data_IF_444540516466
#
_entry.id   IF_444540516466
#
_cell.length_a   1.000
_cell.length_b   1.000
_cell.length_c   1.000
_cell.angle_alpha   90.00
_cell.angle_beta   90.00
_cell.angle_gamma   90.00
#
_symmetry.space_group_name_H-M   'P 1'
#
loop_
_entity.id
_entity.type
_entity.pdbx_description
1 polymer ?
#
# COMPACT_ATOMS: atom_id res chain seq x y z
N UNK A 1 -2.73 83.68 27.45
CA UNK A 1 -1.88 82.94 26.54
C UNK A 1 -2.42 81.48 27.32
N UNK A 2 -3.87 81.45 26.62
CA UNK A 2 -4.07 79.66 26.63
C UNK A 2 -4.29 78.90 24.96
N UNK A 3 -3.71 78.02 24.98
CA UNK A 3 -3.39 77.24 23.79
C UNK A 3 -4.31 76.12 24.05
N UNK A 4 -5.13 75.87 23.30
CA UNK A 4 -5.80 74.97 22.88
C UNK A 4 -5.48 73.43 21.73
N UNK A 5 -5.32 72.09 22.63
CA UNK A 5 -4.78 71.20 21.75
C UNK A 5 -6.17 70.43 21.21
N UNK A 6 -6.27 70.56 19.94
CA UNK A 6 -7.57 69.97 19.24
C UNK A 6 -7.22 68.44 18.87
N UNK A 7 -7.93 67.61 19.47
CA UNK A 7 -7.92 66.03 18.94
C UNK A 7 -8.78 65.89 17.72
N UNK A 8 -7.79 65.34 16.75
CA UNK A 8 -8.19 64.52 16.02
C UNK A 8 -8.67 63.31 15.57
N UNK A 9 -9.88 62.69 15.89
CA UNK A 9 -10.02 61.39 15.96
C UNK A 9 -9.87 61.15 14.24
N UNK A 10 -8.72 59.77 14.17
CA UNK A 10 -8.95 59.44 12.59
C UNK A 10 -10.11 58.17 12.99
N UNK A 11 -10.75 58.01 12.00
CA UNK A 11 -11.73 56.92 12.25
C UNK A 11 -10.88 55.93 11.42
N UNK A 12 -11.13 54.55 11.84
CA UNK A 12 -10.25 53.46 10.93
C UNK A 12 -11.25 52.83 10.30
N UNK A 13 -11.54 53.03 9.14
CA UNK A 13 -12.75 51.88 8.16
C UNK A 13 -11.61 50.81 8.05
N UNK A 14 -11.71 49.70 9.16
CA UNK A 14 -12.01 48.04 9.29
C UNK A 14 -12.79 47.83 7.77
N UNK A 15 -11.80 47.93 6.30
CA UNK A 15 -13.01 47.02 5.62
C UNK A 15 -12.55 45.62 4.99
N UNK A 16 -13.50 44.88 5.84
CA UNK A 16 -13.45 42.87 5.94
C UNK A 16 -13.45 42.86 4.22
N UNK A 17 -12.47 42.39 3.81
CA UNK A 17 -12.47 41.83 2.50
C UNK A 17 -13.01 40.18 2.88
N UNK A 18 -14.52 40.21 2.62
CA UNK A 18 -14.90 38.50 2.34
C UNK A 18 -14.76 38.17 1.05
N UNK A 19 -13.84 37.18 1.36
CA UNK A 19 -13.39 36.76 0.65
C UNK A 19 -14.52 35.41 0.11
N UNK A 20 -15.25 35.28 -0.55
CA UNK A 20 -16.66 34.38 -0.79
C UNK A 20 -15.39 33.39 -1.80
N UNK A 21 -15.08 32.28 -1.37
CA UNK A 21 -14.57 31.28 -1.44
C UNK A 21 -15.74 31.14 -2.64
N UNK A 22 -15.77 30.78 -3.87
CA UNK A 22 -16.52 30.05 -4.52
C UNK A 22 -15.78 29.11 -5.52
N UNK A 23 -15.97 27.90 -4.20
CA UNK A 23 -15.17 26.56 -4.79
C UNK A 23 -16.16 26.10 -6.00
N UNK A 24 -15.28 26.04 -7.09
CA UNK A 24 -15.57 24.89 -8.11
C UNK A 24 -14.96 23.71 -7.62
N UNK A 25 -15.92 22.50 -7.64
CA UNK A 25 -15.36 21.29 -7.02
C UNK A 25 -14.37 20.83 -8.51
N UNK A 26 -13.00 21.85 -8.66
CA UNK A 26 -12.42 21.17 -9.52
C UNK A 26 -10.80 21.77 -9.23
N UNK A 27 -10.71 22.04 -7.85
CA UNK A 27 -8.93 22.34 -7.56
C UNK A 27 -8.42 21.28 -7.09
N UNK A 28 -7.20 21.42 -6.56
CA UNK A 28 -5.99 20.71 -6.13
C UNK A 28 -5.90 20.00 -4.60
N UNK A 29 -7.41 20.30 -4.18
CA UNK A 29 -8.10 20.07 -2.88
C UNK A 29 -9.07 18.87 -2.43
N UNK A 30 -8.91 18.49 -1.69
CA UNK A 30 -9.73 17.02 -0.97
C UNK A 30 -10.83 17.54 0.07
N UNK A 31 -11.91 17.97 0.70
CA UNK A 31 -12.40 17.85 1.85
C UNK A 31 -12.16 16.63 2.94
N UNK A 32 -11.59 16.46 3.83
CA UNK A 32 -11.46 15.47 4.56
C UNK A 32 -12.59 15.08 6.05
N UNK A 33 -13.00 14.31 6.07
CA UNK A 33 -13.96 14.30 6.75
C UNK A 33 -13.62 13.59 8.20
N UNK A 34 -12.75 12.45 8.30
CA UNK A 34 -12.04 11.63 9.26
C UNK A 34 -11.54 10.75 8.53
N UNK A 35 -9.76 11.10 9.78
CA UNK A 35 -8.71 9.91 9.82
C UNK A 35 -8.32 9.45 10.90
N UNK A 36 -8.45 8.18 10.73
CA UNK A 36 -7.94 7.31 11.56
C UNK A 36 -7.81 6.12 11.36
N UNK A 37 -7.58 5.08 13.01
CA UNK A 37 -6.56 3.70 12.37
C UNK A 37 -7.46 2.77 13.15
N UNK A 38 -7.18 1.73 13.35
CA UNK A 38 -7.23 0.43 13.92
C UNK A 38 -6.37 -0.59 14.20
N UNK A 39 -6.30 -1.54 14.61
CA UNK A 39 -5.63 -2.93 14.62
C UNK A 39 -6.97 -3.91 14.45
N UNK A 40 -6.51 -4.98 13.73
CA UNK A 40 -7.78 -5.93 13.21
C UNK A 40 -6.59 -7.01 13.29
N UNK A 41 -7.77 -8.29 13.58
CA UNK A 41 -6.61 -9.82 13.27
C UNK A 41 -6.40 -9.52 14.80
N UNK A 42 -5.33 -11.17 14.57
CA UNK A 42 -4.48 -11.07 16.42
C UNK A 42 -4.87 -12.25 17.21
N UNK A 43 -3.94 -12.41 17.79
CA UNK A 43 -4.47 -13.30 18.84
C UNK A 43 -3.54 -13.15 20.38
N UNK A 44 -4.46 -13.14 21.26
CA UNK A 44 -2.93 -13.65 22.85
C UNK A 44 -2.28 -14.56 22.97
N UNK A 45 -1.07 -14.41 23.32
CA UNK A 45 0.34 -15.33 23.98
C UNK A 45 0.26 -14.84 25.27
N UNK A 46 -0.01 -15.91 25.87
CA UNK A 46 0.72 -16.22 27.20
C UNK A 46 2.39 -16.89 27.18
N UNK A 47 3.53 -16.23 27.55
CA UNK A 47 4.71 -16.33 27.89
C UNK A 47 5.01 -16.31 29.20
N UNK A 48 5.80 -17.63 29.72
CA UNK A 48 5.79 -17.94 31.10
C UNK A 48 7.84 -19.14 31.11
N UNK A 49 8.08 -18.93 32.41
CA UNK A 49 9.08 -19.67 32.77
C UNK A 49 10.74 -19.26 32.07
N UNK A 50 10.17 -17.73 31.04
CA UNK A 50 11.62 -17.04 30.77
C UNK A 50 12.15 -16.19 31.60
N UNK A 51 13.39 -16.35 32.04
CA UNK A 51 14.45 -15.22 33.30
C UNK A 51 14.30 -13.94 32.93
N UNK A 52 13.90 -12.97 34.08
CA UNK A 52 13.98 -11.91 34.46
C UNK A 52 15.84 -11.22 33.57
N UNK A 53 15.24 -10.15 33.05
CA UNK A 53 16.68 -9.27 32.33
C UNK A 53 16.92 -8.10 33.21
N UNK A 54 17.81 -7.45 32.96
CA UNK A 54 17.93 -5.89 33.59
C UNK A 54 18.08 -5.09 32.03
N UNK A 55 17.67 -4.22 31.99
CA UNK A 55 17.13 -3.26 30.80
C UNK A 55 17.71 -1.97 31.44
N UNK A 56 18.56 -0.80 30.69
CA UNK A 56 18.94 0.52 30.88
C UNK A 56 17.79 1.17 29.57
N UNK A 57 16.98 1.11 29.89
CA UNK A 57 15.96 2.27 28.87
C UNK A 57 16.31 3.58 28.77
N UNK A 58 16.89 4.07 29.52
CA UNK A 58 17.62 5.36 29.10
C UNK A 58 19.26 5.01 29.20
N UNK A 59 19.75 6.35 28.63
CA UNK A 59 21.45 6.30 28.73
C UNK A 59 21.79 7.18 30.02
N UNK A 60 22.73 6.47 31.01
CA UNK A 60 22.48 7.09 32.27
C UNK A 60 21.76 6.31 33.43
N UNK A 61 21.04 6.53 33.40
CA UNK A 61 20.22 5.39 34.06
C UNK A 61 20.46 4.19 34.64
N UNK A 62 19.94 3.76 35.95
CA UNK A 62 20.63 2.58 36.53
C UNK A 62 19.23 1.43 35.54
N UNK A 63 19.75 0.30 35.76
CA UNK A 63 19.01 -0.73 35.27
C UNK A 63 17.94 -1.08 36.00
N UNK A 64 17.18 -1.46 35.02
CA UNK A 64 15.33 -1.64 35.37
C UNK A 64 15.19 -3.23 35.10
N UNK A 65 14.70 -3.99 36.07
CA UNK A 65 14.78 -5.18 36.30
C UNK A 65 13.25 -5.84 35.52
N UNK A 66 13.31 -6.30 34.17
CA UNK A 66 11.92 -6.52 33.38
C UNK A 66 11.89 -8.27 33.32
N UNK A 67 10.31 -8.64 34.21
CA UNK A 67 9.75 -9.73 33.94
C UNK A 67 9.55 -9.95 32.67
N UNK A 68 9.87 -10.87 31.29
CA UNK A 68 9.15 -10.73 30.36
C UNK A 68 8.12 -11.76 30.29
N UNK A 69 7.98 -12.52 31.48
CA UNK A 69 6.52 -13.27 31.29
C UNK A 69 5.73 -12.74 31.29
N UNK A 70 3.92 -12.84 30.39
CA UNK A 70 2.74 -12.46 30.81
C UNK A 70 2.09 -12.96 29.55
N UNK A 71 0.89 -11.77 29.43
CA UNK A 71 0.09 -11.85 27.76
C UNK A 71 0.79 -10.92 26.93
N UNK A 72 0.58 -11.09 26.14
CA UNK A 72 1.12 -10.68 24.81
C UNK A 72 -0.05 -10.39 23.38
N UNK A 73 -0.07 -9.30 22.97
CA UNK A 73 -0.95 -9.40 21.78
C UNK A 73 -0.19 -9.34 20.36
N UNK A 74 -0.22 -10.46 19.85
CA UNK A 74 0.27 -11.01 18.30
C UNK A 74 -0.37 -11.01 17.11
N UNK A 75 0.50 -10.86 15.73
CA UNK A 75 0.04 -11.45 14.94
C UNK A 75 -1.52 -10.49 14.03
N UNK A 76 -1.79 -9.35 14.82
CA UNK A 76 -2.82 -8.16 14.43
C UNK A 76 -2.00 -7.34 13.43
N UNK A 77 -2.88 -6.82 12.00
CA UNK A 77 -2.63 -5.86 11.43
C UNK A 77 -2.70 -4.73 11.50
N UNK A 78 -2.13 -3.58 11.22
CA UNK A 78 -3.09 -2.15 11.27
C UNK A 78 -3.14 -1.47 9.87
N UNK A 79 -4.36 -0.93 9.87
CA UNK A 79 -4.87 0.17 9.30
C UNK A 79 -5.22 1.08 9.55
N UNK A 80 -4.46 2.33 8.49
CA UNK A 80 -5.35 3.70 8.34
C UNK A 80 -5.82 4.08 7.61
N UNK A 81 -6.97 4.80 7.50
CA UNK A 81 -8.17 4.97 6.80
C UNK A 81 -8.15 6.79 6.80
N UNK A 82 -8.70 7.39 5.47
CA UNK A 82 -8.97 8.35 5.39
C UNK A 82 -10.54 8.35 4.96
N UNK A 83 -11.64 9.13 4.88
CA UNK A 83 -12.42 9.57 4.76
C UNK A 83 -13.22 10.76 3.95
N UNK A 84 -13.34 10.69 3.00
CA UNK A 84 -13.78 12.42 2.51
C UNK A 84 -15.28 12.57 2.94
N UNK A 85 -14.92 14.16 3.30
CA UNK A 85 -16.41 15.01 3.35
C UNK A 85 -17.15 14.87 1.73
N UNK A 86 -18.53 14.55 2.14
CA UNK A 86 -19.33 14.80 0.60
C UNK A 86 -19.31 16.41 0.43
N UNK A 87 -19.32 16.98 -0.87
CA UNK A 87 -19.37 16.42 -2.19
C UNK A 87 -17.72 16.05 -2.45
N UNK A 88 -17.17 15.79 -1.96
CA UNK A 88 -15.97 15.12 -2.93
C UNK A 88 -15.60 13.79 -2.66
N UNK A 89 -16.53 12.74 -2.22
CA UNK A 89 -16.55 11.57 -2.58
C UNK A 89 -17.31 10.86 -3.89
N UNK A 90 -16.70 10.57 -4.23
CA UNK A 90 -17.34 10.18 -5.73
C UNK A 90 -17.07 8.29 -5.59
N UNK A 91 -16.50 7.99 -5.28
CA UNK A 91 -16.41 6.13 -4.84
C UNK A 91 -17.61 5.81 -4.23
N UNK A 92 -18.25 4.74 -5.03
CA UNK A 92 -19.68 4.15 -4.57
C UNK A 92 -19.09 3.22 -3.15
N UNK A 93 -17.74 2.81 -3.08
CA UNK A 93 -16.62 1.85 -2.13
C UNK A 93 -15.18 2.39 -1.42
N UNK A 94 -15.04 2.06 -0.48
CA UNK A 94 -14.27 2.34 0.05
C UNK A 94 -12.91 1.66 -0.82
N UNK A 95 -11.65 2.17 -1.13
CA UNK A 95 -10.65 1.74 -1.65
C UNK A 95 -9.17 0.81 -0.35
N UNK A 96 -9.33 0.04 -0.90
CA UNK A 96 -8.30 -0.87 -0.06
C UNK A 96 -7.01 -0.83 -0.37
N UNK A 97 -6.13 -0.23 -0.25
CA UNK A 97 -4.69 -0.53 -0.40
C UNK A 97 -3.38 -1.43 0.31
N UNK A 98 -3.53 -2.53 0.11
CA UNK A 98 -2.39 -3.72 0.40
C UNK A 98 -0.97 -4.17 -0.24
N UNK A 99 -0.38 -3.83 0.47
CA UNK A 99 1.25 -3.58 0.27
C UNK A 99 2.18 -4.63 0.16
N UNK A 100 3.34 -4.89 -0.87
CA UNK A 100 4.06 -5.88 -1.41
C UNK A 100 4.89 -6.64 -0.55
N UNK A 101 5.67 -7.77 -0.68
CA UNK A 101 6.40 -8.31 0.38
C UNK A 101 7.75 -7.78 0.40
N UNK A 102 7.95 -7.54 1.76
CA UNK A 102 9.22 -6.51 2.61
C UNK A 102 9.17 -4.83 2.69
N UNK A 103 7.65 -4.48 2.18
CA UNK A 103 7.43 -3.50 2.45
C UNK A 103 6.39 -3.46 3.81
N UNK A 104 5.00 -1.86 3.58
CA UNK A 104 4.60 -1.39 4.55
C UNK A 104 3.25 -0.74 3.52
N UNK A 105 2.34 -0.65 4.29
CA UNK A 105 1.52 1.01 3.79
C UNK A 105 2.41 1.93 3.55
N UNK A 106 3.67 2.68 3.58
CA UNK A 106 4.35 3.60 3.27
C UNK A 106 4.45 3.39 1.63
N UNK A 107 4.41 2.07 1.10
CA UNK A 107 4.16 1.81 -0.19
C UNK A 107 3.34 3.18 -1.27
N UNK A 108 2.24 3.52 -0.63
CA UNK A 108 1.12 4.04 -1.05
C UNK A 108 1.21 5.37 -0.83
N UNK A 109 1.73 6.17 0.40
CA UNK A 109 1.91 7.32 0.86
C UNK A 109 2.84 8.04 0.14
N UNK A 110 4.29 8.66 0.43
CA UNK A 110 4.90 9.12 -0.76
C UNK A 110 5.86 8.35 -1.66
N UNK A 111 6.33 8.96 -2.83
CA UNK A 111 7.16 8.51 -3.42
C UNK A 111 8.42 8.48 -2.95
N UNK A 112 9.76 7.91 -2.96
CA UNK A 112 10.72 8.09 -2.98
C UNK A 112 10.89 9.35 -3.52
N UNK A 113 10.86 10.01 -4.42
CA UNK A 113 11.38 10.72 -5.00
C UNK A 113 11.07 12.38 -3.94
N UNK A 114 9.77 11.73 -3.16
CA UNK A 114 8.96 13.00 -2.48
C UNK A 114 7.84 13.92 -2.66
N UNK A 115 7.47 13.30 -4.05
CA UNK A 115 6.03 13.37 -4.27
C UNK A 115 5.04 12.66 -3.74
N UNK A 116 4.04 13.24 -3.61
CA UNK A 116 2.58 12.22 -3.15
C UNK A 116 2.56 10.86 -4.15
N UNK A 117 1.85 10.14 -3.50
CA UNK A 117 1.72 8.78 -4.12
C UNK A 117 0.03 8.35 -4.44
N UNK A 118 -0.08 7.37 -4.54
CA UNK A 118 -1.68 6.55 -4.81
C UNK A 118 -2.68 6.31 -3.76
N UNK A 119 -2.39 6.52 -2.79
CA UNK A 119 -3.12 7.06 -1.52
C UNK A 119 -3.91 8.52 -1.61
N UNK A 120 -3.02 9.59 -1.87
CA UNK A 120 -3.25 10.80 -2.27
C UNK A 120 -3.66 11.13 -3.52
N UNK A 121 -3.34 10.44 -4.58
CA UNK A 121 -4.04 10.34 -5.94
C UNK A 121 -5.46 10.12 -5.60
N UNK A 122 -6.04 9.09 -5.47
CA UNK A 122 -7.42 7.95 -5.11
C UNK A 122 -7.94 9.04 -4.08
N UNK A 123 -7.61 9.60 -3.14
CA UNK A 123 -7.87 10.91 -2.28
C UNK A 123 -8.63 11.84 -3.43
N UNK A 124 -7.63 12.02 -4.00
CA UNK A 124 -7.98 13.36 -5.15
C UNK A 124 -9.46 13.06 -5.96
N UNK A 125 -8.52 11.88 -6.79
CA UNK A 125 -10.06 11.18 -7.05
C UNK A 125 -11.23 10.90 -6.83
N UNK A 126 -11.52 11.41 -5.29
CA UNK A 126 -13.00 10.94 -4.64
C UNK A 126 -13.11 9.64 -3.83
N UNK A 127 -11.97 8.94 -3.42
CA UNK A 127 -12.38 7.43 -2.87
C UNK A 127 -12.13 7.63 -1.60
N UNK A 128 -12.62 7.56 -0.51
CA UNK A 128 -12.12 6.62 1.23
C UNK A 128 -11.15 5.67 0.83
N UNK A 129 -10.24 6.41 1.72
CA UNK A 129 -8.46 5.36 1.02
C UNK A 129 -8.82 4.63 2.31
N UNK A 130 -8.18 3.34 2.43
CA UNK A 130 -7.71 2.57 3.42
C UNK A 130 -6.18 1.46 3.09
N UNK A 131 -5.37 2.07 3.83
CA UNK A 131 -3.97 2.07 3.56
C UNK A 131 -3.36 0.59 5.11
N UNK A 132 -3.15 -0.60 4.71
CA UNK A 132 -2.86 -1.25 5.51
C UNK A 132 -1.58 -1.59 5.93
N UNK A 133 -1.09 -2.08 7.09
CA UNK A 133 -0.22 -2.36 7.13
C UNK A 133 -0.08 -4.27 7.98
N UNK A 134 0.49 -5.18 7.12
CA UNK A 134 0.31 -6.21 7.19
C UNK A 134 1.25 -6.84 8.50
N UNK A 135 0.24 -7.85 8.97
CA UNK A 135 1.18 -8.66 9.98
C UNK A 135 2.51 -9.17 10.02
N UNK A 136 2.82 -8.41 11.12
CA UNK A 136 4.40 -7.91 11.10
C UNK A 136 5.09 -7.31 10.45
N UNK A 137 3.98 -6.38 9.62
CA UNK A 137 4.79 -5.28 9.02
C UNK A 137 4.82 -3.36 9.87
N UNK A 138 5.64 -2.97 9.21
CA UNK A 138 5.41 -1.75 9.68
C UNK A 138 4.89 -0.98 10.99
N UNK A 139 3.58 -0.78 11.10
CA UNK A 139 2.67 0.14 12.20
C UNK A 139 1.75 -0.99 13.13
N UNK A 140 2.09 -2.61 12.11
CA UNK A 140 1.05 -3.73 13.12
C UNK A 140 2.26 -4.10 13.85
N UNK A 141 1.66 -5.17 14.80
CA UNK A 141 2.48 -6.06 15.64
C UNK A 141 3.89 -6.29 15.14
N UNK A 142 4.62 -6.70 16.13
CA UNK A 142 6.13 -7.34 16.16
C UNK A 142 6.21 -8.34 16.93
N UNK A 143 6.13 -9.72 16.61
CA UNK A 143 6.23 -10.65 17.42
C UNK A 143 7.34 -10.85 17.98
N UNK A 144 7.80 -11.66 19.01
CA UNK A 144 9.05 -11.90 20.06
C UNK A 144 9.52 -12.98 18.90
N UNK A 145 11.10 -12.90 18.70
CA UNK A 145 11.79 -14.45 18.25
C UNK A 145 12.80 -14.52 19.12
N UNK A 146 13.12 -15.91 19.56
CA UNK A 146 12.44 -17.00 19.22
C UNK A 146 10.96 -17.67 20.09
N UNK A 147 10.39 -17.01 21.10
CA UNK A 147 9.75 -17.36 22.10
C UNK A 147 8.17 -17.65 21.41
N UNK A 148 8.03 -16.41 20.13
CA UNK A 148 6.66 -16.66 19.55
C UNK A 148 6.73 -17.05 18.49
N UNK A 149 7.53 -16.24 17.49
CA UNK A 149 8.12 -16.89 16.26
C UNK A 149 9.36 -17.41 16.16
N UNK A 150 9.31 -19.30 15.75
CA UNK A 150 10.39 -19.62 15.71
C UNK A 150 11.29 -19.76 14.97
N UNK A 151 11.15 -18.85 13.51
CA UNK A 151 12.10 -18.20 12.49
C UNK A 151 12.54 -16.81 12.44
N UNK A 152 13.53 -16.52 12.47
CA UNK A 152 14.27 -15.46 12.24
C UNK A 152 13.26 -14.37 11.06
N UNK A 153 13.07 -13.43 10.89
CA UNK A 153 13.15 -12.56 10.02
C UNK A 153 13.77 -12.46 9.18
N UNK A 154 13.12 -12.27 7.65
CA UNK A 154 14.03 -11.89 6.26
C UNK A 154 13.86 -11.06 6.14
N UNK A 155 15.50 -10.22 6.04
CA UNK A 155 15.57 -9.07 5.63
C UNK A 155 16.10 -9.06 3.82
N UNK A 156 15.20 -7.90 3.02
CA UNK A 156 15.85 -7.44 2.16
C UNK A 156 17.25 -6.66 1.54
N UNK A 157 18.03 -7.62 0.70
CA UNK A 157 19.43 -6.57 0.58
C UNK A 157 19.15 -5.09 -0.37
N UNK A 158 19.77 -4.32 -0.31
CA UNK A 158 19.35 -2.91 -1.28
C UNK A 158 19.44 -3.64 -2.97
N UNK A 159 20.38 -4.21 -2.70
CA UNK A 159 21.04 -5.29 -4.04
C UNK A 159 19.71 -5.86 -4.85
N UNK A 160 19.42 -7.12 -3.98
CA UNK A 160 18.16 -7.93 -4.24
C UNK A 160 16.71 -6.83 -4.47
N UNK A 161 17.18 -6.33 -3.59
CA UNK A 161 15.85 -4.86 -4.14
C UNK A 161 15.77 -4.73 -5.46
N UNK A 162 16.67 -4.00 -5.55
CA UNK A 162 17.27 -3.45 -7.33
C UNK A 162 16.77 -4.23 -7.89
N UNK A 163 17.43 -5.60 -8.08
CA UNK A 163 17.38 -6.53 -9.10
C UNK A 163 15.77 -7.06 -9.15
N UNK A 164 15.13 -7.12 -8.15
CA UNK A 164 13.85 -7.80 -8.13
C UNK A 164 12.92 -7.21 -8.44
N UNK A 165 13.35 -5.67 -8.04
CA UNK A 165 11.90 -5.00 -8.29
C UNK A 165 12.54 -3.92 -9.51
N UNK A 166 13.32 -4.67 -10.58
CA UNK A 166 14.04 -4.28 -11.96
C UNK A 166 13.71 -2.94 -12.40
N UNK A 167 14.67 -2.09 -11.35
CA UNK A 167 15.21 -0.87 -11.47
C UNK A 167 16.25 -1.06 -12.20
N UNK A 168 17.26 -2.21 -12.46
CA UNK A 168 17.95 -2.30 -13.32
C UNK A 168 18.59 -3.68 -13.44
N UNK A 169 19.26 -4.32 -14.54
CA UNK A 169 19.17 -5.02 -14.84
C UNK A 169 20.29 -6.18 -13.57
N UNK A 170 20.73 -7.62 -13.85
CA UNK A 170 21.21 -7.96 -12.48
C UNK A 170 22.81 -7.61 -12.67
N UNK A 171 23.34 -7.52 -11.64
CA UNK A 171 24.90 -6.94 -11.36
C UNK A 171 25.18 -5.64 -11.75
N UNK A 172 23.98 -4.59 -11.49
CA UNK A 172 24.18 -3.35 -12.23
C UNK A 172 24.11 -2.49 -11.02
N UNK A 173 23.53 -2.85 -9.60
CA UNK A 173 23.66 -2.65 -8.24
C UNK A 173 24.80 -2.09 -7.94
N UNK A 174 24.86 -0.83 -7.35
CA UNK A 174 26.34 -0.43 -6.43
C UNK A 174 25.92 0.43 -4.96
N UNK A 175 27.04 0.30 -4.28
CA UNK A 175 26.80 0.92 -3.15
C UNK A 175 27.01 2.58 -3.52
N UNK A 176 27.72 2.94 -4.14
CA UNK A 176 28.05 4.15 -4.73
C UNK A 176 27.23 4.43 -5.79
N UNK A 177 26.01 5.61 -5.19
CA UNK A 177 25.39 5.56 -6.10
C UNK A 177 25.47 6.40 -7.45
N UNK A 178 26.51 6.99 -7.73
CA UNK A 178 26.88 7.00 -9.39
C UNK A 178 27.56 6.04 -10.24
N UNK A 179 27.73 4.98 -9.78
CA UNK A 179 28.24 3.49 -9.99
C UNK A 179 26.97 2.83 -10.66
N UNK A 180 25.60 2.78 -10.34
CA UNK A 180 24.08 2.16 -10.33
C UNK A 180 24.13 2.45 -12.16
N UNK A 181 23.12 1.22 -12.52
CA UNK A 181 23.03 1.60 -13.93
C UNK A 181 21.51 0.73 -13.81
N UNK A 182 21.01 1.87 -14.52
CA UNK A 182 19.55 1.73 -15.01
C UNK A 182 19.58 -0.11 -16.37
N UNK A 183 18.74 -0.29 -17.03
CA UNK A 183 17.97 -1.14 -17.91
C UNK A 183 18.78 0.38 -19.16
N UNK A 184 19.25 -0.53 -19.70
CA UNK A 184 20.05 0.17 -21.45
C UNK A 184 18.49 0.80 -21.96
N UNK A 185 17.48 0.08 -21.93
CA UNK A 185 16.35 1.31 -22.78
C UNK A 185 15.49 1.83 -21.81
N UNK A 186 15.99 1.56 -20.32
CA UNK A 186 15.89 2.91 -19.21
C UNK A 186 15.06 2.18 -18.28
N UNK A 187 14.56 3.61 -17.33
CA UNK A 187 14.17 3.31 -16.45
C UNK A 187 13.02 4.37 -15.61
N UNK A 188 11.87 3.86 -15.43
CA UNK A 188 10.78 5.32 -14.80
C UNK A 188 10.86 5.11 -13.63
N UNK A 189 11.48 4.30 -12.87
CA UNK A 189 11.63 4.84 -11.36
C UNK A 189 12.82 5.04 -11.32
N UNK A 190 12.67 6.25 -9.92
CA UNK A 190 13.54 7.70 -9.84
C UNK A 190 14.85 6.89 -9.14
N UNK A 191 15.93 6.52 -9.88
CA UNK A 191 17.03 5.41 -9.16
C UNK A 191 17.71 6.59 -8.70
N UNK A 192 17.97 7.99 -8.37
CA UNK A 192 19.03 8.84 -8.11
C UNK A 192 17.71 9.04 -6.41
N UNK A 193 16.69 8.44 -6.29
CA UNK A 193 15.89 8.03 -4.94
C UNK A 193 16.12 6.98 -4.46
N UNK A 194 16.46 6.00 -4.81
CA UNK A 194 16.79 4.64 -4.39
C UNK A 194 16.96 4.26 -3.18
N UNK A 195 18.01 5.38 -2.56
CA UNK A 195 18.39 4.87 -1.31
C UNK A 195 17.31 5.89 -0.42
N UNK A 196 16.74 6.34 -0.75
CA UNK A 196 15.28 6.52 -0.15
C UNK A 196 14.15 5.64 0.11
N UNK A 197 13.91 4.51 -1.12
CA UNK A 197 13.22 3.74 -1.14
C UNK A 197 13.86 2.24 -0.50
N UNK A 198 15.12 2.37 -0.22
CA UNK A 198 15.83 1.43 0.60
C UNK A 198 15.29 1.54 2.38
N UNK A 199 14.64 2.80 2.78
CA UNK A 199 14.61 2.93 3.53
C UNK A 199 13.04 2.69 4.32
N UNK A 200 12.44 2.04 3.40
CA UNK A 200 11.05 1.89 3.40
C UNK A 200 10.83 0.14 3.20
N UNK A 201 12.19 -0.55 2.91
CA UNK A 201 12.09 -1.94 3.57
C UNK A 201 11.76 -2.44 4.99
N UNK A 202 11.26 -3.18 5.37
CA UNK A 202 10.84 -3.59 6.10
C UNK A 202 11.56 -5.21 6.62
N UNK A 203 11.34 -6.05 7.94
CA UNK A 203 11.67 -7.49 7.79
C UNK A 203 10.37 -8.29 7.60
N UNK A 204 10.39 -9.33 7.09
CA UNK A 204 9.41 -10.43 6.92
C UNK A 204 9.71 -11.63 7.05
N UNK A 205 8.38 -12.33 8.39
CA UNK A 205 8.54 -13.15 8.22
C UNK A 205 8.17 -13.96 7.36
N UNK A 206 8.54 -15.37 6.78
CA UNK A 206 8.24 -16.70 5.75
C UNK A 206 7.28 -17.45 6.08
N UNK A 207 7.02 -17.41 7.37
CA UNK A 207 5.99 -18.38 7.81
C UNK A 207 4.74 -17.95 8.92
N UNK A 208 4.29 -16.79 8.50
CA UNK A 208 2.90 -15.87 8.87
C UNK A 208 2.05 -15.66 8.22
N UNK A 209 1.94 -16.01 7.12
CA UNK A 209 1.10 -16.11 5.92
C UNK A 209 -0.26 -16.50 6.10
N UNK A 210 -0.44 -17.62 6.89
CA UNK A 210 -1.88 -18.13 7.86
C UNK A 210 -2.20 -16.76 8.42
N UNK A 211 -1.55 -16.10 9.68
CA UNK A 211 -1.94 -15.39 10.47
C UNK A 211 -1.84 -14.37 9.30
N UNK A 212 -1.80 -13.48 8.40
CA UNK A 212 -1.80 -12.90 7.49
C UNK A 212 -3.19 -12.93 6.97
N UNK A 213 -3.55 -13.62 6.51
CA UNK A 213 -4.43 -14.17 5.75
C UNK A 213 -5.68 -14.22 6.81
N UNK A 214 -6.08 -14.62 7.90
CA UNK A 214 -6.37 -14.49 8.67
C UNK A 214 -7.21 -13.08 9.47
N UNK A 215 -6.10 -12.02 9.26
CA UNK A 215 -6.31 -10.65 9.75
C UNK A 215 -7.06 -10.05 8.27
N UNK A 216 -6.74 -10.19 7.26
CA UNK A 216 -7.16 -9.71 6.09
C UNK A 216 -8.34 -10.17 5.83
N UNK A 217 -8.95 -11.31 6.04
CA UNK A 217 -10.01 -12.24 5.45
C UNK A 217 -11.18 -10.91 6.79
N UNK A 218 -10.88 -11.25 8.20
CA UNK A 218 -11.19 -10.48 8.97
C UNK A 218 -11.33 -8.61 8.62
N UNK A 219 -10.54 -8.28 8.48
CA UNK A 219 -10.69 -6.45 7.63
C UNK A 219 -11.45 -6.65 6.27
N UNK A 220 -11.74 -7.38 5.74
CA UNK A 220 -12.60 -7.55 4.54
C UNK A 220 -13.91 -7.58 5.60
N UNK A 221 -14.03 -8.31 6.04
CA UNK A 221 -15.74 -8.59 6.91
C UNK A 221 -15.94 -7.22 7.76
N UNK A 222 -14.96 -6.48 8.10
CA UNK A 222 -14.88 -5.21 8.92
C UNK A 222 -15.38 -3.69 8.22
N UNK A 223 -14.63 -3.74 6.92
CA UNK A 223 -14.32 -2.39 5.81
C UNK A 223 -15.83 -2.69 5.60
N UNK A 224 -15.54 -4.34 4.42
CA UNK A 224 -16.47 -4.41 2.95
C UNK A 224 -18.08 -3.92 2.87
N UNK A 225 -18.68 -3.74 1.65
CA UNK A 225 -17.93 -3.40 0.31
C UNK A 225 -17.13 -2.74 0.07
N UNK A 226 -15.90 -3.14 -0.46
CA UNK A 226 -15.00 -2.34 -0.76
C UNK A 226 -14.90 -2.86 -2.45
N UNK A 227 -13.47 -2.04 -2.87
CA UNK A 227 -12.20 -2.35 -3.69
C UNK A 227 -11.39 -2.36 -3.47
N UNK A 228 -10.60 -3.61 -3.44
CA UNK A 228 -9.16 -3.76 -2.90
C UNK A 228 -8.57 -3.50 -4.07
N UNK A 229 -7.32 -2.64 -4.15
CA UNK A 229 -5.81 -2.52 -4.68
C UNK A 229 -4.83 -3.12 -4.15
N UNK A 230 -4.15 -3.89 -5.06
CA UNK A 230 -3.15 -4.28 -4.29
C UNK A 230 -1.64 -4.82 -4.91
N UNK A 231 -0.22 -5.11 -4.57
CA UNK A 231 0.56 -5.02 -4.81
C UNK A 231 1.21 -6.48 -4.94
N UNK A 232 2.16 -6.88 -5.18
CA UNK A 232 2.92 -8.22 -5.48
C UNK A 232 2.65 -9.48 -4.12
N UNK A 233 3.13 -9.44 -3.40
CA UNK A 233 2.58 -10.73 -2.13
C UNK A 233 1.27 -10.36 -2.28
N UNK A 234 0.85 -9.06 -2.25
CA UNK A 234 -0.55 -8.83 -1.36
C UNK A 234 -1.83 -9.45 -1.95
N UNK A 235 -1.21 -9.83 -3.80
CA UNK A 235 -2.05 -10.04 -4.57
C UNK A 235 -2.66 -11.80 -4.27
N UNK A 236 -2.10 -12.78 -3.29
CA UNK A 236 -2.45 -14.22 -2.99
C UNK A 236 -3.34 -14.09 -1.97
N UNK A 237 -3.20 -12.49 -1.01
CA UNK A 237 -4.02 -12.36 -0.16
C UNK A 237 -5.26 -11.95 -0.60
N UNK A 238 -5.67 -10.89 -1.42
CA UNK A 238 -6.29 -10.75 -1.86
C UNK A 238 -7.50 -11.75 -2.57
N UNK A 239 -7.10 -12.20 -3.75
CA UNK A 239 -7.71 -13.40 -4.27
C UNK A 239 -8.04 -14.16 -3.15
N UNK A 240 -7.59 -14.81 -2.17
CA UNK A 240 -8.42 -15.88 -1.41
C UNK A 240 -8.76 -15.21 -0.65
N UNK A 241 -8.80 -14.29 -0.50
CA UNK A 241 -10.14 -12.83 0.89
C UNK A 241 -11.01 -12.58 -0.47
N UNK A 242 -11.37 -12.52 -1.55
CA UNK A 242 -12.24 -12.14 -2.46
C UNK A 242 -13.08 -13.20 -3.10
N UNK A 243 -12.52 -14.88 -2.86
CA UNK A 243 -13.27 -15.82 -2.91
C UNK A 243 -14.20 -16.34 -2.15
N UNK A 244 -13.55 -15.87 -0.70
CA UNK A 244 -13.94 -16.19 1.36
C UNK A 244 -15.22 -15.29 1.29
N UNK A 245 -14.95 -14.37 0.47
CA UNK A 245 -16.28 -12.88 0.66
C UNK A 245 -16.56 -12.36 -0.94
N UNK A 246 -17.40 -13.13 -1.73
CA UNK A 246 -17.68 -12.64 -3.21
C UNK A 246 -18.24 -11.41 -3.07
N UNK A 247 -19.28 -11.59 -2.21
CA UNK A 247 -20.28 -10.58 -2.06
C UNK A 247 -20.02 -9.30 -1.36
N UNK A 248 -18.80 -9.04 -1.21
CA UNK A 248 -18.23 -7.95 -0.03
C UNK A 248 -17.46 -7.23 -0.95
N UNK A 249 -16.37 -8.00 -2.08
CA UNK A 249 -15.46 -7.67 -2.83
C UNK A 249 -16.36 -7.19 -3.88
N UNK A 250 -15.81 -5.73 -4.21
CA UNK A 250 -16.59 -5.07 -5.57
C UNK A 250 -15.58 -5.20 -6.61
N UNK A 251 -14.43 -5.11 -6.40
CA UNK A 251 -13.70 -5.01 -7.58
C UNK A 251 -12.17 -5.53 -6.79
N UNK A 252 -11.73 -6.10 -7.79
CA UNK A 252 -9.57 -6.34 -7.93
C UNK A 252 -9.08 -5.78 -8.72
N UNK A 253 -7.90 -4.88 -8.28
CA UNK A 253 -7.15 -4.50 -9.17
C UNK A 253 -5.46 -4.60 -8.10
N UNK A 254 -5.24 -5.53 -9.19
CA UNK A 254 -3.90 -6.33 -8.94
C UNK A 254 -2.91 -5.60 -9.92
N UNK A 255 -1.97 -4.83 -8.66
CA UNK A 255 -0.73 -4.33 -9.64
C UNK A 255 0.53 -5.43 -9.10
N UNK A 256 0.52 -5.81 -10.60
CA UNK A 256 2.21 -7.03 -10.46
C UNK A 256 2.27 -7.90 -9.52
N UNK A 257 0.55 -8.98 -9.32
CA UNK A 257 0.76 -9.91 -8.14
C UNK A 257 1.79 -11.07 -8.57
N UNK A 258 2.51 -11.26 -6.81
CA UNK A 258 3.44 -12.44 -7.18
C UNK A 258 3.30 -13.53 -6.71
N UNK A 259 1.51 -14.19 -6.49
CA UNK A 259 1.08 -15.31 -6.28
C UNK A 259 0.05 -15.38 -6.76
N UNK A 260 -0.55 -16.61 -7.19
CA UNK A 260 -2.15 -16.54 -7.07
C UNK A 260 -2.93 -18.09 -6.42
N UNK A 261 -4.07 -18.27 -6.34
CA UNK A 261 -4.43 -19.73 -5.89
C UNK A 261 -4.31 -20.40 -7.12
N UNK A 262 -3.97 -22.03 -6.68
CA UNK A 262 -3.99 -23.18 -7.39
C UNK A 262 -5.14 -23.40 -7.78
N UNK A 263 -5.63 -22.51 -9.31
CA UNK A 263 -6.95 -23.38 -9.69
C UNK A 263 -7.04 -25.19 -10.01
N UNK A 264 -6.23 -25.42 -9.88
CA UNK A 264 -6.22 -27.03 -10.02
C UNK A 264 -7.21 -27.26 -8.65
N UNK A 265 -7.15 -26.71 -7.70
CA UNK A 265 -7.49 -27.12 -6.14
C UNK A 265 -8.93 -26.28 -5.67
N UNK A 266 -8.83 -24.97 -6.46
CA UNK A 266 -9.67 -23.87 -5.85
C UNK A 266 -10.81 -23.54 -7.15
N UNK A 267 -12.46 -23.51 -6.64
CA UNK A 267 -13.03 -23.00 -7.50
C UNK A 267 -12.91 -21.82 -7.44
N UNK A 268 -12.77 -20.95 -8.51
CA UNK A 268 -12.80 -19.54 -8.85
C UNK A 268 -14.56 -19.16 -9.09
N UNK A 269 -15.44 -19.91 -9.26
CA UNK A 269 -16.32 -19.77 -9.92
C UNK A 269 -17.48 -18.33 -9.06
N UNK A 270 -17.43 -18.31 -7.61
CA UNK A 270 -17.80 -17.69 -6.65
C UNK A 270 -17.08 -15.83 -7.29
N UNK A 271 -16.50 -16.04 -8.22
CA UNK A 271 -15.46 -14.38 -8.20
C UNK A 271 -16.67 -14.32 -9.90
N UNK A 272 -17.43 -14.90 -10.77
CA UNK A 272 -17.79 -14.48 -11.62
C UNK A 272 -18.29 -13.06 -11.56
N UNK A 273 -19.09 -12.62 -10.28
CA UNK A 273 -19.61 -11.24 -10.61
C UNK A 273 -18.64 -9.78 -9.80
N UNK A 274 -17.11 -10.60 -9.88
CA UNK A 274 -16.12 -9.67 -8.83
C UNK A 274 -15.37 -9.63 -9.84
N UNK A 275 -15.13 -8.30 -10.52
CA UNK A 275 -14.60 -7.41 -11.66
C UNK A 275 -12.75 -7.38 -11.62
N UNK A 276 -11.64 -7.84 -12.37
CA UNK A 276 -10.67 -8.15 -12.22
C UNK A 276 -9.83 -6.96 -13.62
N UNK A 277 -8.52 -6.68 -12.24
CA UNK A 277 -8.06 -5.37 -13.27
C UNK A 277 -6.96 -6.28 -12.79
N UNK A 278 -5.89 -6.55 -14.07
CA UNK A 278 -4.27 -7.00 -13.54
C UNK A 278 -3.01 -5.83 -14.22
N UNK A 279 -2.29 -5.58 -13.56
CA UNK A 279 -1.33 -4.04 -14.67
C UNK A 279 0.09 -4.29 -14.30
N UNK A 280 0.62 -4.51 -14.92
CA UNK A 280 1.84 -5.32 -15.37
C UNK A 280 3.03 -4.30 -16.16
N UNK A 281 4.27 -3.95 -15.19
CA UNK A 281 5.74 -3.47 -15.84
C UNK A 281 6.01 -4.37 -16.98
N UNK A 282 7.61 -3.36 -16.78
CA UNK A 282 8.22 -4.00 -17.68
C UNK A 282 9.22 -4.70 -18.00
N UNK A 283 10.09 -5.38 -18.10
CA UNK A 283 10.98 -6.33 -18.06
C UNK A 283 10.86 -7.48 -17.09
N UNK A 284 9.78 -8.27 -17.31
CA UNK A 284 9.50 -9.11 -16.77
C UNK A 284 10.10 -10.67 -16.66
N UNK A 285 10.54 -10.84 -18.25
CA UNK A 285 11.56 -11.64 -18.48
C UNK A 285 12.79 -11.58 -17.94
N UNK A 286 13.51 -10.74 -17.48
CA UNK A 286 14.45 -10.05 -17.12
C UNK A 286 15.00 -10.72 -15.71
N UNK A 287 14.54 -11.15 -14.89
CA UNK A 287 14.34 -11.80 -13.73
C UNK A 287 13.63 -12.90 -13.49
N UNK A 288 14.56 -14.05 -12.86
CA UNK A 288 14.59 -15.63 -13.30
C UNK A 288 12.70 -15.45 -12.54
N UNK A 289 13.11 -14.97 -11.39
CA UNK A 289 11.19 -15.29 -10.49
C UNK A 289 10.25 -14.74 -11.19
N UNK A 290 10.22 -13.72 -12.07
CA UNK A 290 9.39 -13.38 -12.78
C UNK A 290 8.44 -14.35 -13.71
N UNK A 291 9.97 -15.03 -14.40
CA UNK A 291 9.32 -16.06 -15.11
C UNK A 291 8.98 -17.08 -14.65
N UNK A 292 9.26 -17.37 -13.39
CA UNK A 292 8.90 -18.58 -12.82
C UNK A 292 7.56 -18.14 -12.18
N UNK A 293 7.00 -17.13 -11.69
CA UNK A 293 5.98 -17.05 -10.69
C UNK A 293 4.75 -16.65 -12.13
N UNK A 294 4.96 -16.01 -13.23
CA UNK A 294 4.15 -15.51 -14.07
C UNK A 294 2.93 -16.29 -14.76
N UNK A 295 3.48 -17.61 -15.03
CA UNK A 295 2.80 -18.65 -15.11
C UNK A 295 1.41 -19.51 -14.32
N UNK A 296 1.50 -18.99 -13.39
CA UNK A 296 0.55 -19.46 -12.27
C UNK A 296 -0.44 -18.37 -12.21
N UNK A 297 -0.28 -17.02 -12.56
CA UNK A 297 -0.98 -15.92 -12.52
C UNK A 297 -2.40 -15.87 -13.66
N UNK A 298 -1.15 -16.23 -14.29
CA UNK A 298 -1.52 -16.45 -15.64
C UNK A 298 -3.02 -17.67 -16.42
N UNK A 299 -2.53 -18.51 -15.24
CA UNK A 299 -3.07 -19.48 -14.97
C UNK A 299 -4.96 -19.28 -14.49
N UNK A 300 -4.47 -18.29 -13.32
CA UNK A 300 -5.62 -17.59 -13.07
C UNK A 300 -6.59 -17.09 -13.66
N UNK A 301 -6.13 -15.51 -14.24
CA UNK A 301 -6.81 -15.32 -14.94
C UNK A 301 -7.26 -15.69 -15.98
N UNK A 302 -6.69 -16.87 -16.54
CA UNK A 302 -7.49 -17.69 -17.35
C UNK A 302 -8.66 -18.36 -16.68
N UNK A 303 -8.52 -19.36 -15.70
CA UNK A 303 -9.47 -19.57 -15.25
C UNK A 303 -11.01 -18.26 -14.80
N UNK A 304 -10.72 -17.29 -14.56
CA UNK A 304 -11.64 -16.11 -13.65
C UNK A 304 -12.33 -15.80 -15.55
N UNK A 305 -11.87 -16.39 -16.54
CA UNK A 305 -12.13 -15.65 -17.59
C UNK A 305 -13.01 -16.68 -18.39
N UNK A 306 -12.75 -18.04 -17.83
CA UNK A 306 -13.63 -19.18 -18.34
C UNK A 306 -14.80 -19.30 -17.57
N UNK A 307 -15.10 -19.03 -16.03
CA UNK A 307 -16.12 -18.38 -15.67
C UNK A 307 -16.53 -17.45 -15.93
N UNK A 308 -16.31 -16.54 -16.54
CA UNK A 308 -17.22 -15.77 -16.87
C UNK A 308 -16.92 -14.11 -16.09
N UNK A 309 -15.94 -13.97 -15.52
CA UNK A 309 -15.55 -13.03 -14.91
C UNK A 309 -15.01 -12.04 -15.52
N UNK A 310 -15.26 -11.03 -15.73
CA UNK A 310 -14.77 -9.22 -16.42
C UNK A 310 -13.67 -9.16 -15.97
N UNK A 311 -12.79 -9.90 -16.54
CA UNK A 311 -10.76 -9.60 -16.37
C UNK A 311 -10.12 -8.56 -17.30
N UNK A 312 -9.86 -7.56 -16.79
CA UNK A 312 -9.35 -6.68 -17.76
C UNK A 312 -7.58 -7.23 -17.63
N UNK A 313 -6.25 -6.78 -18.37
CA UNK A 313 -5.07 -6.91 -18.35
C UNK A 313 -4.49 -6.00 -18.81
N UNK A 314 -4.06 -4.89 -18.29
CA UNK A 314 -3.10 -3.55 -18.95
C UNK A 314 -1.85 -4.15 -18.59
N UNK A 315 -1.26 -4.72 -20.18
CA UNK A 315 0.58 -5.02 -20.20
C UNK A 315 1.19 -3.79 -20.69
N UNK A 316 1.44 -3.23 -19.81
CA UNK A 316 2.35 -1.56 -20.01
C UNK A 316 3.00 -1.62 -21.56
N UNK A 317 3.91 -2.08 -21.31
CA UNK A 317 5.18 -2.35 -22.44
C UNK A 317 4.25 -2.66 -24.31
N UNK A 318 3.03 -3.55 -23.83
CA UNK A 318 2.16 -3.61 -25.26
C UNK A 318 1.14 -2.54 -25.65
N UNK A 319 1.02 -1.61 -24.51
CA UNK A 319 0.49 -0.11 -25.00
C UNK A 319 0.89 0.89 -25.08
N UNK A 320 2.34 0.92 -25.34
CA UNK A 320 3.36 1.52 -26.04
C UNK A 320 4.66 2.04 -24.55
N UNK A 321 4.06 1.72 -23.15
CA UNK A 321 4.54 2.72 -22.11
C UNK A 321 5.89 1.57 -21.44
N UNK A 322 6.73 2.15 -21.60
CA UNK A 322 7.95 1.25 -21.62
C UNK A 322 8.54 2.00 -20.24
N UNK A 323 9.73 0.77 -19.57
CA UNK A 323 10.40 1.61 -18.39
C UNK A 323 9.72 1.33 -17.36
N UNK A 324 8.64 0.59 -17.01
CA UNK A 324 8.16 0.58 -15.48
C UNK A 324 8.71 -0.53 -14.99
N UNK A 325 9.11 -0.06 -13.51
CA UNK A 325 9.93 -1.10 -12.66
C UNK A 325 8.86 -2.38 -11.83
N UNK A 326 8.74 -2.90 -11.09
CA UNK A 326 7.76 -3.49 -10.39
C UNK A 326 7.06 -2.72 -9.77
N UNK A 327 7.53 -1.46 -9.38
CA UNK A 327 6.89 -0.31 -8.23
C UNK A 327 6.37 1.06 -8.78
N UNK A 328 5.02 0.23 -9.42
CA UNK A 328 4.33 1.45 -10.81
C UNK A 328 3.95 2.20 -10.01
N UNK A 329 3.67 2.45 -8.62
CA UNK A 329 2.95 3.38 -7.65
C UNK A 329 4.25 4.50 -7.84
N UNK A 330 5.38 4.23 -7.69
CA UNK A 330 6.78 5.01 -7.48
C UNK A 330 7.26 5.48 -8.50
N UNK A 331 7.38 5.05 -9.52
CA UNK A 331 7.29 5.32 -11.02
C UNK A 331 7.16 6.77 -11.55
N UNK A 332 8.05 7.19 -12.32
CA UNK A 332 8.12 9.18 -12.83
C UNK A 332 6.28 9.10 -13.49
N UNK A 333 5.97 7.99 -13.78
CA UNK A 333 4.74 8.31 -14.80
C UNK A 333 3.37 7.74 -13.91
N UNK A 334 3.41 7.26 -12.45
CA UNK A 334 2.62 6.54 -11.55
C UNK A 334 1.12 7.08 -11.74
N UNK A 335 1.35 8.14 -11.96
CA UNK A 335 0.31 9.11 -11.99
C UNK A 335 -0.95 8.88 -13.25
N UNK A 336 0.09 8.79 -14.66
CA UNK A 336 -0.58 8.15 -15.52
C UNK A 336 -1.23 6.87 -15.46
N UNK A 337 -0.31 5.58 -14.64
CA UNK A 337 -1.09 4.71 -14.43
C UNK A 337 -2.05 4.56 -13.41
N UNK A 338 -1.93 5.45 -12.49
CA UNK A 338 -3.27 5.78 -11.60
C UNK A 338 -4.66 6.22 -12.69
N UNK A 339 -4.21 7.03 -13.20
CA UNK A 339 -5.61 7.40 -14.20
C UNK A 339 -5.96 6.72 -15.34
N UNK A 340 -5.20 5.49 -15.38
CA UNK A 340 -5.92 4.34 -16.29
C UNK A 340 -6.77 3.51 -15.36
N UNK A 341 -6.21 3.28 -14.01
CA UNK A 341 -7.02 2.15 -12.72
C UNK A 341 -8.44 3.18 -12.36
N UNK A 342 -7.98 4.81 -12.64
CA UNK A 342 -9.28 5.38 -12.17
C UNK A 342 -10.31 5.21 -13.07
N UNK A 343 -9.71 5.54 -14.51
CA UNK A 343 -10.87 5.06 -15.46
C UNK A 343 -11.85 3.81 -15.63
N UNK A 344 -10.79 3.03 -15.45
CA UNK A 344 -11.25 1.75 -15.36
C UNK A 344 -11.95 1.05 -14.15
N UNK A 345 -12.04 1.79 -12.97
CA UNK A 345 -12.90 2.01 -12.02
C UNK A 345 -14.62 2.36 -12.26
N UNK A 346 -14.25 3.76 -13.13
CA UNK A 346 -15.64 4.62 -13.98
C UNK A 346 -15.95 3.43 -14.81
N UNK A 347 -15.55 2.85 -15.50
CA UNK A 347 -16.21 2.02 -16.37
C UNK A 347 -16.60 1.03 -15.86
N UNK A 348 -16.43 0.56 -14.52
CA UNK A 348 -17.09 -0.54 -13.85
C UNK A 348 -18.22 -0.36 -13.05
N UNK A 349 -18.56 0.98 -13.14
CA UNK A 349 -19.49 1.46 -12.25
C UNK A 349 -18.97 1.57 -10.77
N UNK A 350 -17.50 1.51 -10.69
CA UNK A 350 -17.40 1.86 -8.90
C UNK A 350 -17.49 3.08 -8.16
N UNK A 351 -17.76 4.17 -9.65
CA UNK A 351 -17.93 5.81 -8.92
C UNK A 351 -19.14 6.25 -9.07
N UNK A 352 -19.22 7.02 -8.43
CA UNK A 352 -21.05 7.78 -8.74
C UNK A 352 -21.10 8.84 -9.91
#
# INVERSE_FOLDING_TARGET
MKRQFGCVAAALLLGGCAHQHHGGVGGDHFGVREVGSFHIGGRQVTLSGLPEKEIVFTAGAAPFRVNPNGDFEVEQMYVQYVKLHEPYRKGRYPLLMWHGGGLSGVTWETKPDGKPGWQHYFLKAGHDVYVSDAVERGRASWARYPEIFKTEPFFRTKKEAWELFRLGPEGSYSTNPAARRAYPEGTLFPIEAFDQFGKQGVPRWATNDGATQAAYDQYVQKVCPCVIMVHSQGGNFTFNAALKAPGLVKAVIAIEPSGAPDVGKVDVSPLKGVPHLFVWGDYLDRFPLWTRITPNIDRYEQALRRQGTDVTRIDLPKTGVRGNSHMLMMDRNSDDIAKMIADWMVAKGLTR
#
